data_IF_202719615826
#
_entry.id   IF_202719615826
#
_cell.length_a   1.000
_cell.length_b   1.000
_cell.length_c   1.000
_cell.angle_alpha   90.00
_cell.angle_beta   90.00
_cell.angle_gamma   90.00
#
_symmetry.space_group_name_H-M   'P 1'
#
loop_
_entity.id
_entity.type
_entity.pdbx_description
1 polymer ?
#
# COMPACT_ATOMS: atom_id res chain seq x y z
N UNK A 1 -2.94 14.59 -35.46
CA UNK A 1 -4.50 13.96 -34.98
C UNK A 1 -4.68 12.96 -35.13
N UNK A 2 -4.19 12.03 -36.27
CA UNK A 2 -4.25 10.87 -35.98
C UNK A 2 -4.10 9.54 -35.06
N UNK A 3 -2.61 10.70 -34.33
CA UNK A 3 -1.76 9.43 -33.29
C UNK A 3 -3.22 9.71 -31.92
N UNK A 4 -3.49 11.35 -31.65
CA UNK A 4 -4.28 11.65 -30.63
C UNK A 4 -5.36 10.75 -31.08
N UNK A 5 -5.96 10.15 -32.08
CA UNK A 5 -7.17 9.36 -32.35
C UNK A 5 -7.01 8.24 -31.53
N UNK A 6 -5.88 7.61 -32.39
CA UNK A 6 -5.47 6.20 -31.94
C UNK A 6 -5.27 5.90 -30.22
N UNK A 7 -4.36 6.78 -29.72
CA UNK A 7 -4.64 6.76 -28.28
C UNK A 7 -5.58 6.67 -27.68
N UNK A 8 -6.65 7.54 -27.68
CA UNK A 8 -8.12 7.28 -27.05
C UNK A 8 -8.93 6.29 -27.45
N UNK A 9 -7.97 5.27 -28.40
CA UNK A 9 -8.98 4.75 -29.17
C UNK A 9 -8.13 3.08 -28.18
N UNK A 10 -6.80 2.88 -27.67
CA UNK A 10 -5.96 2.36 -26.92
C UNK A 10 -6.78 2.61 -25.30
N UNK A 11 -6.79 3.74 -24.96
CA UNK A 11 -7.35 3.88 -23.79
C UNK A 11 -9.04 3.34 -23.23
N UNK A 12 -9.55 3.42 -24.24
CA UNK A 12 -11.11 2.82 -24.51
C UNK A 12 -10.98 1.40 -24.59
N UNK A 13 -9.72 0.56 -25.25
CA UNK A 13 -10.17 -0.98 -25.26
C UNK A 13 -8.93 -1.24 -23.73
N UNK A 14 -8.36 -0.58 -23.41
CA UNK A 14 -7.71 -0.58 -21.59
C UNK A 14 -8.77 -0.50 -20.77
N UNK A 15 -9.80 0.45 -21.27
CA UNK A 15 -11.48 0.66 -19.79
C UNK A 15 -11.98 -0.62 -20.48
N UNK A 16 -11.77 -1.09 -21.53
CA UNK A 16 -13.20 -2.30 -21.56
C UNK A 16 -11.90 -3.79 -21.31
N UNK A 17 -11.05 -3.32 -21.20
CA UNK A 17 -10.68 -5.02 -20.63
C UNK A 17 -10.49 -4.42 -19.04
N UNK A 18 -10.22 -3.96 -18.18
CA UNK A 18 -10.23 -3.40 -17.28
C UNK A 18 -11.91 -4.18 -16.71
N UNK A 19 -12.94 -3.54 -17.32
CA UNK A 19 -14.10 -4.15 -17.00
C UNK A 19 -14.59 -5.33 -17.12
N UNK A 20 -14.05 -6.25 -18.25
CA UNK A 20 -13.67 -7.28 -18.30
C UNK A 20 -12.84 -8.11 -17.09
N UNK A 21 -11.81 -7.97 -16.68
CA UNK A 21 -10.88 -8.34 -15.49
C UNK A 21 -12.01 -8.08 -14.08
N UNK A 22 -12.45 -6.98 -14.27
CA UNK A 22 -13.48 -6.70 -13.00
C UNK A 22 -14.16 -7.85 -12.91
N UNK A 23 -15.40 -8.43 -13.61
CA UNK A 23 -16.19 -9.35 -13.65
C UNK A 23 -15.66 -11.00 -13.22
N UNK A 24 -14.17 -10.73 -13.47
CA UNK A 24 -13.68 -12.07 -13.47
C UNK A 24 -13.92 -12.93 -11.58
N UNK A 25 -14.70 -14.07 -11.77
CA UNK A 25 -14.36 -14.44 -10.43
C UNK A 25 -13.03 -15.10 -9.64
N UNK A 26 -11.97 -15.24 -10.58
CA UNK A 26 -10.27 -15.19 -10.02
C UNK A 26 -9.73 -14.01 -10.15
N UNK A 27 -10.88 -12.45 -9.98
CA UNK A 27 -9.70 -11.19 -9.99
C UNK A 27 -9.03 -11.14 -8.99
N UNK A 28 -9.39 -11.91 -7.60
CA UNK A 28 -8.32 -11.81 -6.64
C UNK A 28 -6.92 -12.41 -6.83
N UNK A 29 -6.88 -13.98 -7.42
CA UNK A 29 -5.91 -14.81 -7.63
C UNK A 29 -5.13 -14.21 -8.86
N UNK A 30 -6.19 -13.30 -9.84
CA UNK A 30 -4.75 -12.80 -11.06
C UNK A 30 -4.12 -11.45 -10.13
N UNK A 31 -4.80 -10.91 -9.68
CA UNK A 31 -4.40 -9.10 -8.99
C UNK A 31 -3.43 -9.87 -8.09
N UNK A 32 -3.24 -11.03 -7.25
CA UNK A 32 -2.31 -10.81 -6.17
C UNK A 32 -1.23 -12.02 -7.07
N UNK A 33 -1.06 -12.23 -8.35
CA UNK A 33 -0.26 -13.04 -9.13
C UNK A 33 0.78 -12.26 -9.55
N UNK A 34 -0.09 -10.64 -10.35
CA UNK A 34 0.57 -10.21 -10.64
C UNK A 34 1.01 -8.88 -10.33
N UNK A 35 1.07 -8.54 -8.97
CA UNK A 35 1.38 -7.94 -7.80
C UNK A 35 2.66 -8.80 -7.40
N UNK A 36 3.28 -10.00 -7.39
CA UNK A 36 3.95 -10.39 -7.13
C UNK A 36 4.98 -11.18 -8.10
N UNK A 37 4.72 -10.49 -9.21
CA UNK A 37 5.35 -10.88 -10.74
C UNK A 37 6.62 -10.57 -10.87
N UNK A 38 7.66 -11.01 -11.79
CA UNK A 38 8.68 -9.95 -11.97
C UNK A 38 8.74 -9.12 -13.17
N UNK A 39 7.43 -9.29 -14.00
CA UNK A 39 7.06 -7.96 -14.77
C UNK A 39 6.34 -7.14 -14.57
N UNK A 40 7.30 -6.03 -14.36
CA UNK A 40 7.07 -4.35 -14.27
C UNK A 40 6.15 -4.08 -14.50
N UNK A 41 5.76 -4.22 -15.97
CA UNK A 41 3.88 -4.44 -16.57
C UNK A 41 3.04 -5.05 -15.96
N UNK A 42 3.11 -6.23 -15.49
CA UNK A 42 2.35 -7.27 -14.88
C UNK A 42 2.19 -6.03 -13.33
N UNK A 43 2.75 -5.71 -12.38
CA UNK A 43 2.56 -5.05 -11.43
C UNK A 43 2.10 -3.68 -11.42
N UNK A 44 2.75 -3.13 -12.14
CA UNK A 44 2.16 -1.66 -12.89
C UNK A 44 0.44 -1.75 -13.16
N UNK A 45 0.10 -2.64 -14.01
CA UNK A 45 -1.01 -2.63 -14.45
C UNK A 45 -2.39 -3.44 -13.29
N UNK A 46 -1.24 -3.86 -12.32
CA UNK A 46 -2.15 -4.71 -11.39
C UNK A 46 -2.56 -3.40 -10.29
N UNK A 47 -1.60 -2.38 -10.34
CA UNK A 47 -1.34 -1.28 -9.31
C UNK A 47 -2.85 -0.19 -9.98
N UNK A 48 -2.32 0.23 -10.83
CA UNK A 48 -3.42 0.94 -11.99
C UNK A 48 -4.90 0.22 -11.74
N UNK A 49 -5.00 -0.72 -11.74
CA UNK A 49 -6.40 -1.50 -11.50
C UNK A 49 -7.04 -1.09 -9.79
N UNK A 50 -5.75 -1.34 -8.80
CA UNK A 50 -6.51 -1.85 -7.71
C UNK A 50 -6.88 -0.22 -7.35
N UNK A 51 -6.26 1.10 -8.00
CA UNK A 51 -6.54 2.48 -7.79
C UNK A 51 -7.88 2.54 -8.26
N UNK A 52 -8.27 2.29 -9.58
CA UNK A 52 -9.54 2.17 -9.98
C UNK A 52 -11.05 1.66 -9.18
N UNK A 53 -10.19 0.29 -8.93
CA UNK A 53 -11.61 -0.65 -7.91
C UNK A 53 -10.71 -1.05 -6.74
N UNK A 54 -10.93 -0.43 -6.06
CA UNK A 54 -9.81 -0.44 -4.26
C UNK A 54 -11.03 -1.56 -3.16
N UNK A 55 -12.49 -1.99 -3.81
CA UNK A 55 -12.58 -3.27 -2.74
C UNK A 55 -11.46 -4.22 -2.72
N UNK A 56 -10.99 -4.67 -3.78
CA UNK A 56 -10.42 -5.79 -3.16
C UNK A 56 -8.80 -5.26 -2.64
N UNK A 57 -8.34 -4.05 -3.25
CA UNK A 57 -7.60 -3.85 -1.54
C UNK A 57 -7.25 -4.39 -0.56
N UNK A 58 -8.02 -4.27 0.65
CA UNK A 58 -8.15 -4.65 2.04
C UNK A 58 -7.50 -5.85 1.65
N UNK A 59 -8.06 -6.89 0.96
CA UNK A 59 -8.11 -8.73 0.14
C UNK A 59 -6.03 -8.94 0.60
N UNK A 60 -5.58 -7.93 -0.25
CA UNK A 60 -4.46 -7.64 -0.44
C UNK A 60 -3.59 -6.39 -0.08
N UNK A 61 -3.86 -6.13 1.08
CA UNK A 61 -3.20 -5.28 2.12
C UNK A 61 -1.93 -5.86 2.31
N UNK A 62 -1.63 -6.84 2.93
CA UNK A 62 -0.57 -7.52 3.40
C UNK A 62 0.97 -7.64 2.12
N UNK A 63 0.26 -7.40 0.95
CA UNK A 63 1.29 -7.55 -0.25
C UNK A 63 1.54 -5.81 -1.07
N UNK A 64 0.48 -5.16 -0.41
CA UNK A 64 0.89 -3.56 -1.04
C UNK A 64 1.40 -3.07 0.08
N UNK A 65 1.60 -3.10 1.61
CA UNK A 65 2.38 -2.65 2.44
C UNK A 65 3.75 -3.30 2.23
N UNK A 66 3.73 -4.79 1.80
CA UNK A 66 5.79 -4.73 1.03
C UNK A 66 5.84 -4.19 0.55
N UNK A 67 5.09 -3.95 -0.80
CA UNK A 67 5.35 -3.66 -1.99
C UNK A 67 5.60 -2.10 -1.40
N UNK A 68 4.98 -1.17 -0.47
CA UNK A 68 5.33 0.45 -0.35
C UNK A 68 6.17 0.76 0.29
N UNK A 69 7.18 -0.69 1.11
CA UNK A 69 8.58 -0.43 1.84
C UNK A 69 9.89 -0.83 0.31
N UNK A 70 9.00 -1.69 -0.66
CA UNK A 70 9.96 -1.44 -1.90
C UNK A 70 9.91 -0.54 -3.01
N UNK A 71 11.67 -0.70 -3.12
CA UNK A 71 12.36 0.78 -4.14
C UNK A 71 11.45 0.48 -5.48
N UNK A 72 11.25 1.28 -5.77
CA UNK A 72 10.32 1.81 -7.04
C UNK A 72 9.21 0.87 -6.97
N UNK A 73 8.30 0.73 -5.91
CA UNK A 73 6.94 0.68 -6.04
C UNK A 73 6.08 1.06 -4.99
N UNK A 74 7.06 1.70 -4.19
CA UNK A 74 6.40 2.46 -3.57
C UNK A 74 5.44 3.54 -3.12
N UNK A 75 5.48 4.38 -3.95
CA UNK A 75 4.70 5.35 -4.28
C UNK A 75 3.10 4.81 -5.04
N UNK A 76 3.25 3.77 -5.99
CA UNK A 76 2.25 3.31 -6.91
C UNK A 76 1.20 1.90 -5.75
N UNK A 77 1.91 1.82 -4.74
CA UNK A 77 1.58 0.92 -3.76
C UNK A 77 0.63 1.66 -2.91
N UNK A 78 1.29 2.97 -2.37
CA UNK A 78 1.11 3.87 -1.77
C UNK A 78 -0.60 4.40 -2.31
N UNK A 79 -0.48 4.77 -3.13
CA UNK A 79 -1.77 5.43 -3.85
C UNK A 79 -2.55 4.43 -4.12
N UNK A 80 -2.75 3.16 -4.42
CA UNK A 80 -3.64 1.87 -4.61
C UNK A 80 -4.06 2.25 -2.53
N UNK A 81 -3.63 1.93 -1.51
CA UNK A 81 -3.57 1.80 -0.45
C UNK A 81 -4.54 2.44 0.05
N UNK A 82 -4.48 4.03 -0.57
CA UNK A 82 -5.35 5.70 -0.28
C UNK A 82 -6.04 5.44 -0.88
N UNK A 83 -6.35 5.17 -2.40
CA UNK A 83 -7.63 4.39 -2.92
C UNK A 83 -8.37 3.60 -2.11
N UNK A 84 -8.38 2.91 -1.18
CA UNK A 84 -8.92 1.78 -0.48
C UNK A 84 -9.33 2.54 0.83
N UNK A 85 -8.48 3.56 1.24
CA UNK A 85 -8.55 3.76 2.74
C UNK A 85 -9.34 3.48 3.79
N UNK A 86 -10.50 4.12 3.44
CA UNK A 86 -11.85 4.22 3.97
C UNK A 86 -12.39 2.53 4.17
N UNK A 87 -12.51 1.76 3.41
CA UNK A 87 -12.70 0.17 3.09
C UNK A 87 -11.77 -0.63 3.86
N UNK A 88 -10.59 -0.29 4.87
CA UNK A 88 -9.67 -1.07 5.52
C UNK A 88 -9.84 -0.56 6.98
N UNK A 89 -10.22 -1.82 7.44
CA UNK A 89 -10.40 -1.52 9.49
C UNK A 89 -9.03 -1.17 9.55
N UNK A 90 -9.32 -0.62 10.97
CA UNK A 90 -7.91 -0.17 11.77
C UNK A 90 -7.33 -1.06 12.32
N UNK A 91 -7.61 -2.27 12.26
CA UNK A 91 -7.23 -3.39 12.75
C UNK A 91 -6.70 -4.30 12.24
N UNK A 92 -7.09 -4.34 10.90
CA UNK A 92 -6.71 -5.03 9.54
C UNK A 92 -5.79 -4.19 9.35
N UNK A 93 -5.46 -2.84 9.54
CA UNK A 93 -4.08 -1.60 9.30
C UNK A 93 -2.90 -2.72 10.29
N UNK A 94 -3.37 -2.16 11.74
CA UNK A 94 -2.29 -2.76 12.98
C UNK A 94 -1.96 -3.96 12.89
N UNK A 95 -2.31 -5.26 12.06
CA UNK A 95 -1.78 -6.42 12.23
C UNK A 95 -1.01 -6.33 10.94
N UNK A 96 -1.09 -5.65 10.11
CA UNK A 96 -0.30 -5.99 8.52
C UNK A 96 1.06 -5.44 9.34
N UNK A 97 0.61 -4.11 9.72
CA UNK A 97 1.79 -3.12 9.94
C UNK A 97 2.82 -3.91 10.79
N UNK A 98 2.24 -4.45 12.04
CA UNK A 98 2.87 -5.60 12.98
C UNK A 98 3.78 -6.68 12.68
N UNK A 99 2.91 -7.07 11.87
CA UNK A 99 3.56 -8.14 11.09
C UNK A 99 4.85 -8.00 10.01
N UNK A 100 4.67 -7.18 9.26
CA UNK A 100 5.60 -6.50 8.54
C UNK A 100 7.05 -6.10 9.65
N UNK A 101 7.16 -5.55 10.11
CA UNK A 101 7.89 -5.17 11.69
C UNK A 101 8.92 -6.51 12.32
N UNK A 102 8.07 -7.73 12.25
CA UNK A 102 8.31 -8.71 12.95
C UNK A 102 9.74 -8.71 12.96
N UNK A 103 10.75 -8.87 11.55
CA UNK A 103 12.13 -8.69 11.56
C UNK A 103 12.79 -7.49 10.72
N UNK A 104 11.99 -6.48 11.09
CA UNK A 104 12.26 -5.46 10.75
C UNK A 104 13.49 -4.54 10.90
N UNK A 105 14.05 -3.61 9.95
CA UNK A 105 15.12 -2.63 10.50
C UNK A 105 14.57 -1.07 10.63
N UNK A 106 15.39 -0.37 11.18
CA UNK A 106 15.37 0.72 11.60
C UNK A 106 14.48 1.56 10.28
N UNK A 107 14.99 1.00 8.89
CA UNK A 107 14.45 1.85 7.48
C UNK A 107 13.18 1.54 7.16
N UNK A 108 12.66 -0.06 7.82
CA UNK A 108 11.53 -0.21 7.90
C UNK A 108 10.45 -0.38 7.92
N UNK A 109 10.81 0.80 9.85
CA UNK A 109 10.18 1.23 10.92
C UNK A 109 9.63 2.61 10.30
N UNK A 110 10.86 3.23 9.49
CA UNK A 110 10.65 4.89 9.11
C UNK A 110 9.80 4.60 8.07
N UNK A 111 9.90 3.77 6.50
CA UNK A 111 9.37 4.05 5.61
C UNK A 111 7.79 3.51 5.62
N UNK A 112 7.68 2.43 6.96
CA UNK A 112 6.16 2.42 7.11
C UNK A 112 5.39 2.97 8.03
N UNK A 113 5.70 3.85 8.89
CA UNK A 113 5.90 5.24 9.24
C UNK A 113 5.01 6.31 8.79
N UNK A 114 5.99 6.67 7.28
CA UNK A 114 5.79 7.51 7.02
C UNK A 114 4.10 7.06 5.89
N UNK A 115 4.84 5.66 5.35
CA UNK A 115 3.16 4.94 4.81
C UNK A 115 1.99 5.41 5.56
N UNK A 116 1.79 4.79 7.13
CA UNK A 116 1.12 5.09 7.95
C UNK A 116 0.49 6.37 7.51
N UNK A 117 1.26 7.38 8.20
CA UNK A 117 1.11 8.47 8.22
C UNK A 117 0.63 9.27 6.70
N UNK A 118 1.21 9.21 5.50
CA UNK A 118 0.69 9.56 4.39
C UNK A 118 -0.80 8.76 4.22
N UNK A 119 -1.37 7.41 4.30
CA UNK A 119 -2.65 6.93 4.23
C UNK A 119 -3.58 7.40 5.28
N UNK A 120 -2.80 8.32 6.63
CA UNK A 120 -4.15 8.21 8.34
C UNK A 120 -4.53 7.14 8.64
N UNK A 121 -3.75 6.33 8.76
CA UNK A 121 -3.64 5.17 9.21
C UNK A 121 -3.41 5.10 10.90
N UNK A 122 -3.75 6.35 11.44
CA UNK A 122 -2.98 6.62 12.98
C UNK A 122 -3.47 5.72 13.71
N UNK A 123 -4.27 4.87 13.88
CA UNK A 123 -4.33 3.80 14.76
C UNK A 123 -3.30 2.73 14.79
N UNK A 124 -2.45 2.34 13.16
CA UNK A 124 -1.32 1.46 13.14
C UNK A 124 -0.03 2.15 12.90
N UNK A 125 -0.43 4.01 12.88
CA UNK A 125 0.97 4.65 13.29
C UNK A 125 1.59 4.66 14.56
N UNK A 126 0.44 4.21 15.24
CA UNK A 126 0.27 4.51 16.98
C UNK A 126 0.78 3.17 17.44
N UNK A 127 0.02 2.06 17.34
CA UNK A 127 0.98 0.70 17.12
C UNK A 127 2.33 0.12 16.63
N UNK A 128 2.80 0.84 15.68
CA UNK A 128 4.26 1.12 14.73
C UNK A 128 5.19 1.56 15.86
N UNK A 129 4.79 2.75 16.67
CA UNK A 129 5.09 4.07 17.43
C UNK A 129 5.38 3.61 18.79
N UNK A 130 4.54 2.64 19.14
CA UNK A 130 4.76 1.55 20.80
C UNK A 130 5.33 0.59 20.44
N UNK A 131 5.62 -0.34 19.13
CA UNK A 131 6.45 -0.91 18.64
C UNK A 131 8.15 -0.69 19.02
N UNK A 132 8.04 0.31 18.34
CA UNK A 132 9.56 0.79 18.17
C UNK A 132 9.83 1.53 19.40
N UNK A 133 9.56 1.73 20.53
CA UNK A 133 9.61 2.53 21.89
C UNK A 133 10.10 1.31 22.68
N UNK A 134 9.62 0.06 22.49
CA UNK A 134 9.63 -1.65 22.79
C UNK A 134 11.28 -1.73 22.77
N UNK A 135 11.51 -1.10 21.31
CA UNK A 135 12.69 -2.00 21.08
C UNK A 135 14.37 -1.88 21.63
N UNK A 136 14.64 -3.17 21.67
CA UNK A 136 16.60 -2.75 22.08
C UNK A 136 17.12 -1.79 21.36
N UNK A 137 16.69 -1.47 20.40
CA UNK A 137 17.26 -0.94 19.10
C UNK A 137 17.28 0.65 19.58
N UNK A 138 18.54 1.30 20.12
CA UNK A 138 18.03 3.04 20.21
C UNK A 138 17.90 3.45 19.09
N UNK A 139 18.23 3.33 17.29
CA UNK A 139 18.39 3.88 16.24
C UNK A 139 16.28 3.81 16.41
N UNK A 140 15.81 2.43 16.32
CA UNK A 140 14.34 2.31 16.03
C UNK A 140 13.43 2.62 17.43
N UNK A 141 14.55 2.81 18.38
CA UNK A 141 13.39 4.11 19.39
C UNK A 141 13.39 5.34 18.75
N UNK A 142 14.52 5.54 18.34
CA UNK A 142 14.56 7.39 17.77
C UNK A 142 13.41 7.33 16.64
N UNK A 143 13.00 6.73 15.61
CA UNK A 143 11.99 6.57 15.41
C UNK A 143 10.40 7.10 15.67
N UNK A 144 10.60 5.80 16.83
CA UNK A 144 8.89 6.22 18.18
C UNK A 144 9.15 7.89 18.53
N UNK A 145 10.10 8.42 18.73
CA UNK A 145 10.60 9.75 19.43
C UNK A 145 9.58 10.67 18.02
N UNK A 146 10.89 10.21 17.01
CA UNK A 146 10.57 11.83 15.71
C UNK A 146 8.65 11.63 15.26
N UNK A 147 8.38 10.57 15.06
CA UNK A 147 6.98 10.46 14.97
C UNK A 147 6.02 10.88 15.75
N UNK A 148 6.41 10.14 16.80
CA UNK A 148 5.59 11.29 18.18
C UNK A 148 5.79 12.77 18.62
N UNK A 149 6.58 13.36 17.97
CA UNK A 149 6.56 14.70 17.90
C UNK A 149 5.81 15.03 17.00
N UNK A 150 6.04 14.66 15.26
CA UNK A 150 5.69 15.47 14.72
C UNK A 150 4.25 14.85 14.04
N UNK A 151 3.71 13.89 14.97
CA UNK A 151 2.45 13.18 14.91
C UNK A 151 1.41 12.71 16.09
N UNK A 152 2.18 13.46 17.19
CA UNK A 152 1.37 12.55 18.76
C UNK A 152 0.02 13.70 18.62
N UNK A 153 -0.25 14.65 18.57
CA UNK A 153 -2.02 15.29 18.11
C UNK A 153 -2.86 14.59 17.51
N UNK A 154 -2.66 13.82 16.27
CA UNK A 154 -3.26 12.90 15.64
C UNK A 154 -3.51 11.08 16.11
N UNK A 155 -2.60 10.98 16.93
CA UNK A 155 -2.63 9.75 17.44
C UNK A 155 -3.50 9.37 18.46
N UNK A 156 -4.22 8.33 18.51
CA UNK A 156 -5.34 8.02 19.67
C UNK A 156 -5.05 7.56 20.96
#
# INVERSE_FOLDING_TARGET
>A
MEEWRALVAAEQEVARCRAEVNQLPSRMDLLAKALSSSSAWDRSGALDFLRLFPEDVPKLLDLLVDLSLSTGWAQPALEAIRAARKGIEPSQFVRVALDCLSDGEVEDYLRLADVLAEVEAWEALSAVIGKAAESGDPEIREVSRSFTESHGGMLP
#
